data_IF_145988667873
#
_entry.id   IF_145988667873
#
_cell.length_a   1.000
_cell.length_b   1.000
_cell.length_c   1.000
_cell.angle_alpha   90.00
_cell.angle_beta   90.00
_cell.angle_gamma   90.00
#
_symmetry.space_group_name_H-M   'P 1'
#
loop_
_entity.id
_entity.type
_entity.pdbx_description
1 polymer ?
#
# COMPACT_ATOMS: atom_id res chain seq x y z
N UNK A 1 0.61 16.75 9.32
CA UNK A 1 0.05 15.88 9.18
C UNK A 1 -0.18 14.65 9.71
N UNK A 2 -1.02 14.05 10.48
CA UNK A 2 -0.93 12.66 12.01
C UNK A 2 -1.63 11.68 10.69
N UNK A 3 -0.82 10.55 11.35
CA UNK A 3 -1.14 8.79 10.74
C UNK A 3 -1.59 8.07 11.32
N UNK A 4 -2.62 7.05 11.63
CA UNK A 4 -3.26 6.43 12.51
C UNK A 4 -3.34 4.80 11.28
N UNK A 5 -2.93 4.03 12.32
CA UNK A 5 -2.63 2.56 11.63
C UNK A 5 -3.19 1.70 12.29
N UNK A 6 -4.47 1.23 11.54
CA UNK A 6 -5.85 0.32 12.81
C UNK A 6 -6.78 -0.56 11.92
N UNK A 7 -7.58 -1.10 12.81
CA UNK A 7 -8.76 -1.77 12.35
C UNK A 7 -10.08 -1.09 12.31
N UNK A 8 -10.95 -0.72 12.07
CA UNK A 8 -12.47 -0.93 12.34
C UNK A 8 -13.32 -1.53 12.79
N UNK A 9 -13.50 -1.26 13.95
CA UNK A 9 -14.73 -2.37 15.07
C UNK A 9 -16.01 -2.02 14.69
N UNK A 10 -16.45 -0.47 14.97
CA UNK A 10 -18.00 -0.76 14.44
C UNK A 10 -18.04 1.03 14.17
N UNK A 11 -19.08 1.02 13.37
CA UNK A 11 -19.64 2.58 13.23
C UNK A 11 -20.22 2.86 14.01
N UNK A 12 -20.58 3.91 14.67
CA UNK A 12 -21.26 5.18 15.51
C UNK A 12 -22.79 5.29 14.48
N UNK A 13 -21.83 6.45 13.52
CA UNK A 13 -23.16 6.63 12.08
C UNK A 13 -22.44 6.85 11.22
N UNK A 14 -23.48 6.55 10.12
CA UNK A 14 -22.70 6.34 8.80
C UNK A 14 -24.27 6.72 8.03
N UNK A 15 -23.78 7.43 7.09
CA UNK A 15 -25.21 8.26 6.39
C UNK A 15 -24.91 7.60 4.87
N UNK A 16 -25.54 6.74 4.94
CA UNK A 16 -25.30 5.65 3.13
C UNK A 16 -25.31 6.44 1.97
N UNK A 17 -26.34 7.76 1.85
CA UNK A 17 -26.37 8.51 0.80
C UNK A 17 -25.08 8.76 0.57
N UNK A 18 -24.17 9.76 1.28
CA UNK A 18 -23.15 10.65 1.27
C UNK A 18 -21.48 9.74 1.71
N UNK A 19 -21.97 8.99 2.39
CA UNK A 19 -20.60 7.76 2.61
C UNK A 19 -20.67 8.67 4.09
N UNK A 20 -20.59 9.64 4.57
CA UNK A 20 -20.29 10.51 6.03
C UNK A 20 -20.64 9.08 7.27
N UNK A 21 -19.37 9.08 7.96
CA UNK A 21 -19.12 8.21 8.37
C UNK A 21 -18.38 8.40 9.94
N UNK A 22 -18.73 7.86 11.06
CA UNK A 22 -18.02 8.44 12.46
C UNK A 22 -17.97 6.79 12.55
N UNK A 23 -16.68 6.31 13.23
CA UNK A 23 -16.17 4.71 13.11
C UNK A 23 -15.18 5.11 14.19
N UNK A 24 -15.17 3.98 15.31
CA UNK A 24 -14.27 3.54 15.98
C UNK A 24 -13.88 2.39 15.45
N UNK A 25 -12.07 2.85 15.75
CA UNK A 25 -11.12 1.97 15.52
C UNK A 25 -9.87 1.73 16.36
N UNK A 26 -9.48 0.72 16.58
CA UNK A 26 -8.33 -0.32 17.52
C UNK A 26 -7.02 0.35 16.71
N UNK A 27 -6.20 0.97 17.60
CA UNK A 27 -4.86 0.85 16.62
C UNK A 27 -3.89 -0.23 17.16
N UNK A 28 -2.62 -0.12 16.70
CA UNK A 28 -1.47 -1.18 16.74
C UNK A 28 -1.51 -1.09 18.08
N UNK A 29 -1.29 -0.21 18.90
CA UNK A 29 -1.27 -0.32 20.50
C UNK A 29 -2.19 -0.44 21.30
N UNK A 30 -2.98 -0.79 20.65
CA UNK A 30 -4.10 -1.10 21.41
C UNK A 30 -5.52 -0.07 22.05
N UNK A 31 -5.11 1.05 21.48
CA UNK A 31 -5.99 2.56 21.84
C UNK A 31 -6.61 2.40 21.09
N UNK A 32 -8.10 2.63 21.21
CA UNK A 32 -9.39 2.85 20.76
C UNK A 32 -9.41 4.24 20.15
N UNK A 33 -9.39 4.57 19.31
CA UNK A 33 -10.09 6.22 18.58
C UNK A 33 -11.09 6.29 18.09
N UNK A 34 -11.64 7.27 17.53
CA UNK A 34 -13.12 8.08 17.01
C UNK A 34 -12.14 8.33 16.00
N UNK A 35 -12.69 8.21 14.42
CA UNK A 35 -12.22 8.90 12.87
C UNK A 35 -13.64 9.29 12.73
N UNK A 36 -13.94 10.41 11.87
CA UNK A 36 -14.93 11.06 11.26
C UNK A 36 -14.61 11.47 9.39
N UNK A 37 -15.50 11.48 8.53
CA UNK A 37 -14.94 11.42 7.31
C UNK A 37 -15.74 11.34 6.36
N UNK A 38 -15.52 11.13 5.09
CA UNK A 38 -16.66 10.70 4.20
C UNK A 38 -15.60 9.52 3.70
N UNK A 39 -15.79 8.09 3.66
CA UNK A 39 -15.56 6.65 2.84
C UNK A 39 -16.25 5.98 2.79
N UNK A 40 -16.11 4.89 2.03
CA UNK A 40 -17.04 3.63 1.60
C UNK A 40 -17.39 2.71 2.79
N UNK A 41 -17.75 1.74 2.65
CA UNK A 41 -17.80 0.44 3.96
C UNK A 41 -16.64 -0.29 3.96
N UNK A 42 -15.59 0.18 5.60
CA UNK A 42 -14.44 -0.68 4.92
C UNK A 42 -14.46 -2.12 5.93
N UNK A 43 -13.79 -3.04 5.75
CA UNK A 43 -13.92 -4.14 6.24
C UNK A 43 -12.78 -3.92 7.31
N UNK A 44 -13.84 -4.53 8.16
CA UNK A 44 -13.31 -4.94 9.88
C UNK A 44 -11.72 -5.88 10.07
N UNK A 45 -12.13 -6.61 8.66
CA UNK A 45 -11.04 -7.77 8.88
C UNK A 45 -9.50 -7.26 8.31
N UNK A 46 -9.48 -6.12 7.84
CA UNK A 46 -8.62 -5.48 7.01
C UNK A 46 -7.94 -4.05 7.72
N UNK A 47 -6.38 -4.03 8.14
CA UNK A 47 -5.99 -2.72 8.78
C UNK A 47 -5.42 -1.38 7.70
N UNK A 48 -6.19 -0.84 8.13
CA UNK A 48 -5.87 0.62 7.14
C UNK A 48 -4.68 1.84 7.82
N UNK A 49 -4.23 2.62 7.14
CA UNK A 49 -3.76 3.69 7.39
C UNK A 49 -4.50 4.59 6.49
N UNK A 50 -4.93 5.67 7.92
CA UNK A 50 -5.58 6.89 7.83
C UNK A 50 -4.60 7.83 8.32
N UNK A 51 -4.44 9.05 6.85
CA UNK A 51 -4.23 10.13 7.47
C UNK A 51 -5.34 11.21 8.01
N UNK A 52 -4.79 11.88 9.29
CA UNK A 52 -6.21 12.57 9.89
C UNK A 52 -5.17 13.83 10.10
N UNK A 53 -6.77 14.53 10.17
CA UNK A 53 -6.73 16.07 11.32
C UNK A 53 -7.40 15.68 12.64
N UNK A 54 -6.45 15.98 13.90
CA UNK A 54 -6.83 16.01 15.07
C UNK A 54 -7.78 17.09 15.04
N UNK A 55 -9.32 16.82 16.10
CA UNK A 55 -9.99 18.17 15.61
C UNK A 55 -10.97 17.51 17.43
N UNK A 56 -11.23 18.54 18.26
CA UNK A 56 -11.77 18.12 19.32
C UNK A 56 -13.50 18.94 19.15
N UNK A 57 -13.99 17.23 19.54
CA UNK A 57 -15.72 17.84 19.51
C UNK A 57 -16.01 18.15 21.19
N UNK A 58 -16.54 19.40 21.54
CA UNK A 58 -17.08 20.08 22.64
C UNK A 58 -17.33 18.84 23.97
N UNK A 59 -18.05 17.93 23.38
CA UNK A 59 -19.11 16.85 24.04
C UNK A 59 -18.54 15.01 24.34
N UNK A 60 -17.70 14.98 23.29
CA UNK A 60 -17.45 13.97 23.13
C UNK A 60 -15.56 13.62 23.14
N UNK A 61 -14.64 14.82 22.89
CA UNK A 61 -13.42 14.85 22.99
C UNK A 61 -12.71 15.16 21.68
N UNK A 62 -11.45 14.40 21.94
CA UNK A 62 -10.61 14.00 20.92
C UNK A 62 -11.10 12.97 19.64
N UNK A 63 -11.15 13.79 18.41
CA UNK A 63 -11.64 12.64 16.99
C UNK A 63 -10.71 13.04 15.95
N UNK A 64 -10.73 12.32 14.99
CA UNK A 64 -9.84 12.97 13.91
C UNK A 64 -10.35 12.02 12.96
N UNK A 65 -10.34 13.64 12.06
CA UNK A 65 -10.94 13.84 10.91
C UNK A 65 -9.87 12.80 9.52
N UNK A 66 -10.47 11.97 9.16
CA UNK A 66 -9.97 11.28 8.06
C UNK A 66 -10.06 12.60 6.65
N UNK A 67 -8.75 12.58 6.47
CA UNK A 67 -8.05 13.08 4.94
C UNK A 67 -8.38 12.30 3.55
N UNK A 68 -7.67 10.97 4.22
CA UNK A 68 -7.46 10.07 2.86
C UNK A 68 -7.19 8.99 3.58
N UNK A 69 -7.05 7.76 3.17
CA UNK A 69 -6.83 6.68 3.59
C UNK A 69 -6.54 5.32 2.29
N UNK A 70 -5.57 4.42 2.92
CA UNK A 70 -5.04 3.48 2.12
C UNK A 70 -5.10 1.99 3.08
N UNK A 71 -5.59 0.66 2.59
CA UNK A 71 -5.42 -0.45 3.45
C UNK A 71 -3.91 -0.15 3.41
N UNK A 72 -3.39 -0.20 5.02
CA UNK A 72 -2.45 -0.84 5.55
C UNK A 72 -1.87 -1.85 4.77
N UNK A 73 -1.18 -1.96 4.08
CA UNK A 73 -0.16 -2.89 3.79
C UNK A 73 0.61 -2.77 4.93
N UNK A 74 0.13 -3.52 6.37
CA UNK A 74 1.15 -3.85 7.03
C UNK A 74 1.79 -4.68 6.78
N UNK A 75 3.47 -4.91 6.78
CA UNK A 75 4.05 -5.60 6.18
C UNK A 75 3.97 -6.73 7.44
N UNK A 76 3.00 -7.47 7.77
CA UNK A 76 3.35 -7.99 8.30
C UNK A 76 4.63 -9.39 8.37
N UNK A 77 5.31 -10.07 9.29
CA UNK A 77 6.75 -10.35 8.81
C UNK A 77 6.09 -11.86 8.14
N UNK A 78 5.05 -12.41 7.79
CA UNK A 78 4.43 -13.73 6.85
C UNK A 78 3.88 -12.83 6.28
N UNK A 79 3.39 -12.08 5.02
CA UNK A 79 3.05 -11.73 4.30
C UNK A 79 4.25 -10.75 3.24
N UNK A 80 5.20 -9.85 4.45
CA UNK A 80 6.40 -9.66 3.57
C UNK A 80 7.38 -10.85 3.19
N UNK A 81 7.28 -12.28 4.13
CA UNK A 81 8.19 -13.48 4.00
C UNK A 81 7.12 -14.35 2.58
N UNK A 82 6.16 -14.07 2.30
CA UNK A 82 5.43 -14.64 1.08
C UNK A 82 5.41 -14.30 0.02
N UNK A 83 5.52 -12.67 0.27
CA UNK A 83 5.81 -12.07 -1.12
C UNK A 83 7.42 -12.14 -1.60
N UNK A 84 8.18 -11.83 -0.38
CA UNK A 84 9.66 -12.11 -0.79
C UNK A 84 9.96 -13.53 -1.42
N UNK A 85 9.48 -14.45 -0.75
CA UNK A 85 9.35 -15.98 -1.10
C UNK A 85 8.53 -16.47 -2.74
N UNK A 86 8.02 -15.54 -3.16
CA UNK A 86 6.68 -16.05 -4.41
C UNK A 86 7.55 -15.94 -5.33
N UNK A 87 7.19 -16.71 -6.68
CA UNK A 87 7.71 -16.72 -7.71
C UNK A 87 7.69 -15.37 -8.52
N UNK A 88 7.70 -14.18 -8.41
CA UNK A 88 7.88 -12.45 -8.60
C UNK A 88 9.41 -12.87 -8.65
N UNK A 89 10.04 -13.35 -7.64
CA UNK A 89 12.03 -13.49 -7.47
C UNK A 89 12.94 -15.06 -7.28
N UNK A 90 13.63 -14.79 -8.71
CA UNK A 90 13.94 -15.84 -8.44
C UNK A 90 15.14 -16.35 -7.91
N UNK A 91 14.93 -17.34 -7.03
CA UNK A 91 16.20 -17.19 -6.00
C UNK A 91 16.22 -17.36 -4.80
N UNK A 92 15.16 -16.51 -4.26
CA UNK A 92 14.77 -16.13 -2.96
C UNK A 92 13.64 -17.35 -2.74
N UNK A 93 14.00 -18.35 -2.30
CA UNK A 93 12.59 -18.94 -1.15
C UNK A 93 12.34 -18.48 0.41
N UNK A 94 11.58 -19.61 1.02
CA UNK A 94 11.37 -18.73 2.17
C UNK A 94 12.41 -18.81 3.39
N UNK A 95 13.55 -19.51 3.35
CA UNK A 95 14.83 -19.64 4.39
C UNK A 95 15.40 -18.04 3.72
N UNK A 96 15.39 -17.87 2.41
CA UNK A 96 16.41 -16.59 2.35
C UNK A 96 15.66 -15.39 2.71
N UNK A 97 14.21 -15.07 2.32
CA UNK A 97 13.49 -14.35 2.80
C UNK A 97 13.26 -14.26 4.23
N UNK A 98 12.63 -15.28 4.79
CA UNK A 98 13.20 -14.72 6.46
C UNK A 98 13.78 -14.14 7.24
N UNK A 99 15.67 -14.88 6.46
CA UNK A 99 16.97 -14.12 7.05
C UNK A 99 16.99 -12.53 6.49
N UNK A 100 16.50 -12.71 5.28
CA UNK A 100 16.49 -11.03 4.98
C UNK A 100 15.45 -10.23 6.00
N UNK A 101 14.27 -10.49 6.51
CA UNK A 101 13.30 -10.03 7.08
C UNK A 101 13.97 -10.15 8.45
N UNK A 102 14.61 -11.32 9.16
CA UNK A 102 15.60 -11.06 9.97
C UNK A 102 16.44 -10.19 10.72
N UNK A 103 16.80 -9.37 9.16
CA UNK A 103 17.89 -8.46 9.56
C UNK A 103 17.87 -7.70 9.38
N UNK A 104 16.41 -7.14 8.02
CA UNK A 104 16.01 -5.77 7.94
C UNK A 104 14.81 -5.01 8.20
N UNK A 105 13.93 -6.19 8.91
CA UNK A 105 13.17 -5.45 9.57
C UNK A 105 11.59 -5.47 8.82
N UNK A 106 10.97 -5.19 9.14
CA UNK A 106 9.56 -4.97 8.07
C UNK A 106 9.36 -3.44 7.04
N UNK A 107 10.55 -2.95 7.24
CA UNK A 107 10.79 -2.05 5.89
C UNK A 107 11.87 -2.82 5.49
N UNK A 108 12.33 -4.48 4.72
CA UNK A 108 12.99 -4.84 4.28
C UNK A 108 13.22 -4.45 2.69
N UNK A 109 11.83 -4.38 2.28
CA UNK A 109 11.90 -3.82 0.73
C UNK A 109 12.50 -2.60 0.48
N UNK A 110 11.78 -1.73 1.37
CA UNK A 110 12.61 0.27 1.26
C UNK A 110 13.90 0.37 2.17
N UNK A 111 14.83 -0.65 2.43
CA UNK A 111 15.96 -0.88 2.59
C UNK A 111 16.93 -1.33 1.41
N UNK A 112 16.48 -2.72 0.68
CA UNK A 112 16.97 -3.21 0.10
C UNK A 112 16.88 -2.22 -1.40
N UNK A 113 15.62 -1.47 -1.25
CA UNK A 113 15.98 -0.95 -2.69
C UNK A 113 16.65 1.00 -2.68
N UNK A 114 16.87 1.24 -1.20
CA UNK A 114 17.36 2.20 -1.23
C UNK A 114 19.20 2.00 -0.78
N UNK A 115 19.58 0.60 -0.46
CA UNK A 115 20.95 0.12 -0.69
C UNK A 115 20.70 -1.16 -0.74
N UNK A 116 20.73 -1.69 -1.97
CA UNK A 116 21.37 -3.08 -2.25
C UNK A 116 22.58 -3.65 -1.45
N UNK A 117 23.43 -2.93 -1.09
CA UNK A 117 24.85 -3.90 -0.31
C UNK A 117 23.74 -4.20 1.13
N UNK A 118 22.61 -3.93 1.66
CA UNK A 118 22.26 -4.47 2.57
C UNK A 118 21.84 -6.06 2.65
N UNK A 119 21.56 -6.35 1.57
CA UNK A 119 21.80 -8.33 1.12
C UNK A 119 23.74 -9.02 1.27
N UNK A 120 24.21 -8.36 0.96
CA UNK A 120 25.80 -8.74 1.86
C UNK A 120 25.05 -9.82 3.08
N UNK A 121 26.20 -10.70 3.18
CA UNK A 121 26.19 -11.76 4.11
C UNK A 121 25.01 -12.62 4.47
N UNK A 122 23.97 -12.23 3.66
CA UNK A 122 22.18 -12.89 4.16
C UNK A 122 21.98 -13.79 3.17
N UNK A 123 23.29 -14.60 2.77
CA UNK A 123 23.04 -16.13 1.93
C UNK A 123 23.04 -15.67 0.46
N UNK A 124 23.06 -14.57 -0.35
CA UNK A 124 23.29 -14.21 -1.83
C UNK A 124 24.51 -14.01 -2.14
N UNK A 125 24.77 -14.69 -3.32
CA UNK A 125 25.70 -14.15 -3.59
C UNK A 125 25.62 -12.78 -4.90
N UNK A 126 26.88 -12.03 -5.39
CA UNK A 126 26.73 -10.72 -5.89
C UNK A 126 25.70 -11.03 -7.07
N UNK A 127 25.29 -11.69 -8.06
CA UNK A 127 25.12 -12.04 -9.05
C UNK A 127 23.08 -12.28 -8.22
N UNK A 128 23.44 -12.95 -7.42
CA UNK A 128 21.81 -13.39 -6.71
C UNK A 128 21.19 -11.89 -6.52
N UNK A 129 22.23 -11.14 -5.57
CA UNK A 129 22.13 -9.58 -5.52
C UNK A 129 21.62 -9.16 -6.48
N UNK A 130 22.26 -9.12 -7.61
CA UNK A 130 21.76 -7.72 -8.81
C UNK A 130 20.23 -7.99 -9.36
N UNK A 131 20.10 -9.70 -9.53
CA UNK A 131 18.85 -10.02 -9.70
C UNK A 131 18.11 -10.11 -9.33
N UNK A 132 17.87 -9.78 -7.61
CA UNK A 132 17.05 -9.85 -7.05
C UNK A 132 16.43 -8.48 -7.20
N UNK A 133 17.38 -7.54 -6.72
CA UNK A 133 17.21 -5.66 -6.64
C UNK A 133 16.32 -5.68 -7.75
N UNK A 134 17.01 -5.75 -9.20
CA UNK A 134 16.59 -5.55 -10.27
C UNK A 134 15.48 -6.27 -10.17
N UNK A 135 14.37 -7.30 -9.87
CA UNK A 135 13.33 -7.88 -9.93
C UNK A 135 12.35 -7.09 -8.85
N UNK A 136 12.76 -6.89 -8.04
CA UNK A 136 12.15 -5.59 -6.51
C UNK A 136 12.01 -4.70 -7.00
N UNK A 137 13.13 -3.90 -8.00
CA UNK A 137 12.89 -2.31 -8.34
C UNK A 137 11.51 -2.58 -9.40
N UNK A 138 11.70 -3.53 -10.76
CA UNK A 138 11.20 -3.73 -11.59
C UNK A 138 9.39 -3.77 -11.35
N UNK A 139 9.41 -4.44 -9.93
CA UNK A 139 7.76 -4.51 -9.33
C UNK A 139 7.88 -3.33 -8.59
N UNK A 140 8.09 -3.10 -8.19
CA UNK A 140 8.00 -1.81 -7.11
C UNK A 140 7.56 -0.26 -8.25
N UNK A 141 8.04 -0.28 -9.43
CA UNK A 141 7.89 0.29 -10.77
C UNK A 141 6.25 0.27 -11.57
N UNK A 142 6.34 -1.27 -11.28
CA UNK A 142 5.23 -1.54 -11.75
C UNK A 142 3.59 -1.02 -11.04
N UNK A 143 4.07 -1.54 -9.56
CA UNK A 143 3.17 -1.29 -8.97
C UNK A 143 2.83 0.06 -8.26
N UNK A 144 3.74 1.37 -8.64
CA UNK A 144 3.60 2.85 -8.03
C UNK A 144 2.87 3.01 -8.96
N UNK A 145 2.84 2.79 -10.58
CA UNK A 145 2.20 2.90 -11.75
C UNK A 145 0.99 2.55 -11.82
N UNK A 146 0.94 1.35 -11.07
CA UNK A 146 -0.74 0.75 -11.19
C UNK A 146 -1.66 1.58 -10.10
N UNK A 147 -0.61 1.61 -8.59
CA UNK A 147 -1.79 2.83 -7.95
C UNK A 147 -1.75 4.31 -8.42
N UNK A 148 -1.21 4.69 -9.31
CA UNK A 148 -1.28 5.87 -9.66
C UNK A 148 -2.21 6.52 -10.29
N UNK A 149 -2.45 4.98 -11.49
CA UNK A 149 -3.52 4.79 -12.52
C UNK A 149 -4.74 4.79 -11.46
N UNK A 150 -4.90 3.98 -11.01
CA UNK A 150 -6.39 3.84 -9.98
C UNK A 150 -6.56 4.98 -8.93
N UNK A 151 -5.56 5.93 -8.46
CA UNK A 151 -5.95 7.59 -8.56
C UNK A 151 -6.22 8.33 -9.42
N UNK A 152 -6.45 8.33 -10.46
CA UNK A 152 -7.21 8.74 -11.85
C UNK A 152 -8.62 8.29 -11.70
N UNK A 153 -9.25 7.34 -10.91
CA UNK A 153 -10.79 6.59 -11.17
C UNK A 153 -10.37 5.68 -12.60
N UNK A 154 -9.47 5.03 -12.84
CA UNK A 154 -9.48 4.15 -13.65
C UNK A 154 -9.67 2.51 -12.99
N UNK A 155 -10.93 1.68 -13.37
CA UNK A 155 -10.49 0.07 -12.93
C UNK A 155 -9.59 -0.51 -13.38
N UNK A 156 -8.83 -1.46 -12.17
CA UNK A 156 -8.37 -2.72 -12.49
C UNK A 156 -8.14 -2.96 -13.95
N UNK A 157 -9.22 -3.56 -14.32
CA UNK A 157 -8.79 -4.05 -16.12
C UNK A 157 -7.62 -2.76 -17.03
N UNK A 158 -8.37 -1.71 -16.67
CA UNK A 158 -8.10 -0.86 -17.68
C UNK A 158 -6.47 -0.23 -17.07
N UNK A 159 -6.50 0.12 -16.15
CA UNK A 159 -4.71 0.10 -15.84
C UNK A 159 -3.68 -0.63 -15.90
N UNK A 160 -4.14 -2.37 -15.68
CA UNK A 160 -3.39 -3.10 -16.55
C UNK A 160 -3.30 -3.32 -17.98
N UNK A 161 -4.13 -3.00 -18.51
CA UNK A 161 -3.94 -2.55 -20.09
C UNK A 161 -3.40 -1.74 -20.45
N UNK A 162 -3.54 -0.66 -19.55
CA UNK A 162 -2.44 0.79 -19.99
C UNK A 162 -1.04 0.05 -19.50
N UNK A 163 -0.81 -0.23 -18.71
CA UNK A 163 0.21 -0.40 -18.25
C UNK A 163 1.29 -1.65 -19.26
N UNK A 164 0.11 -2.55 -19.84
CA UNK A 164 0.83 -3.45 -20.58
C UNK A 164 1.25 -2.94 -21.81
N UNK A 165 0.45 -1.93 -22.66
CA UNK A 165 0.53 -1.05 -23.79
C UNK A 165 2.07 -0.04 -23.20
N UNK A 166 1.91 0.21 -22.02
CA UNK A 166 2.88 1.94 -22.10
C UNK A 166 3.91 1.69 -20.95
N UNK A 167 3.60 0.61 -20.31
CA UNK A 167 4.49 0.37 -19.25
C UNK A 167 4.57 1.31 -18.45
N UNK A 168 6.41 1.98 -17.59
CA UNK A 168 6.14 2.94 -16.78
C UNK A 168 5.61 3.88 -17.02
N UNK A 169 5.46 4.26 -18.70
CA UNK A 169 5.17 5.98 -18.96
C UNK A 169 3.71 6.03 -19.15
N UNK A 170 2.75 4.67 -18.96
CA UNK A 170 1.51 5.03 -18.97
C UNK A 170 0.50 6.37 -18.62
N UNK A 171 1.72 6.29 -16.78
CA UNK A 171 1.29 7.73 -16.62
C UNK A 171 1.08 9.23 -17.21
N UNK A 172 2.60 9.21 -17.94
CA UNK A 172 2.87 10.03 -18.88
C UNK A 172 1.56 10.57 -19.99
N UNK A 173 1.53 9.00 -20.33
CA UNK A 173 0.60 9.42 -21.94
C UNK A 173 -0.75 9.94 -21.27
N UNK A 174 -1.33 9.37 -20.02
CA UNK A 174 -2.53 9.33 -19.57
C UNK A 174 -2.59 10.59 -19.23
N UNK A 175 -1.97 11.53 -18.87
CA UNK A 175 -1.60 13.08 -18.66
C UNK A 175 -1.62 13.54 -19.48
N UNK A 176 -0.85 13.88 -20.68
CA UNK A 176 -0.68 14.04 -21.82
C UNK A 176 -2.17 14.14 -22.75
N UNK A 177 -3.01 13.14 -22.61
CA UNK A 177 -3.87 12.70 -23.54
C UNK A 177 -4.67 12.22 -23.39
N UNK A 178 -5.89 12.39 -21.95
CA UNK A 178 -6.32 11.64 -21.16
C UNK A 178 -7.89 10.79 -22.24
N UNK A 179 -8.20 11.24 -23.59
CA UNK A 179 -8.79 10.34 -24.56
C UNK A 179 -7.86 9.48 -25.18
N UNK A 180 -7.06 9.38 -25.32
CA UNK A 180 -6.44 8.65 -25.99
C UNK A 180 -6.30 6.93 -25.36
N UNK A 181 -6.63 7.15 -24.31
CA UNK A 181 -7.21 5.57 -23.86
C UNK A 181 -8.55 5.13 -24.63
N UNK A 182 -9.26 5.96 -25.39
CA UNK A 182 -10.69 5.54 -26.08
C UNK A 182 -10.07 5.07 -26.86
N UNK A 183 -9.13 5.62 -27.91
CA UNK A 183 -8.38 4.96 -29.52
C UNK A 183 -8.24 3.87 -29.01
N UNK A 184 -7.10 3.36 -27.63
CA UNK A 184 -5.63 3.02 -27.55
C UNK A 184 -6.09 1.28 -26.89
N UNK A 185 -7.56 1.51 -26.29
CA UNK A 185 -8.01 -0.02 -25.45
C UNK A 185 -9.92 0.04 -25.58
N UNK A 186 -9.83 -0.75 -26.41
CA UNK A 186 -10.82 -1.39 -26.24
C UNK A 186 -11.00 -3.05 -25.25
#
# INVERSE_FOLDING_TARGET
MKSLTGNITHYLFRNNDNGYSIAKIVLENMDEVIITGYFPELSKEVTYLFNVEETTHPKYGVQYKVINFDKAEVQNKEGLMAYLSSDLFTGIGPVKAKKIIDVLGDDAIKKILDNKTSLLGLGLNRLQIERFYKQLYDNQVIESTLVSLYGFGLTSKMAMKLYAKYGSDALYILKQNPYRLIDDIE
#
